data_IF_478000523263
#
_entry.id   IF_478000523263
#
_cell.length_a   1.000
_cell.length_b   1.000
_cell.length_c   1.000
_cell.angle_alpha   90.00
_cell.angle_beta   90.00
_cell.angle_gamma   90.00
#
_symmetry.space_group_name_H-M   'P 1'
#
loop_
_entity.id
_entity.type
_entity.pdbx_description
1 polymer ?
#
# COMPACT_ATOMS: atom_id res chain seq x y z
N UNK A 1 29.89 -16.42 -0.39
CA UNK A 1 28.90 -15.98 -1.13
C UNK A 1 29.27 -15.21 -2.44
N UNK A 2 29.06 -15.90 -3.48
CA UNK A 2 29.05 -15.23 -4.53
C UNK A 2 28.21 -13.97 -4.85
N UNK A 3 28.19 -12.98 -4.32
CA UNK A 3 27.20 -11.88 -5.49
C UNK A 3 26.60 -12.04 -6.94
N UNK A 4 24.77 -12.22 -6.41
CA UNK A 4 23.81 -12.06 -7.37
C UNK A 4 24.10 -11.40 -8.70
N UNK A 5 24.45 -11.71 -10.13
CA UNK A 5 24.11 -10.88 -10.91
C UNK A 5 23.25 -10.28 -10.77
N UNK A 6 23.68 -8.95 -11.86
CA UNK A 6 22.22 -7.35 -12.01
C UNK A 6 20.90 -8.34 -12.29
N UNK A 7 21.01 -9.04 -13.02
CA UNK A 7 20.26 -9.97 -13.55
C UNK A 7 18.92 -10.43 -12.27
N UNK A 8 19.94 -11.23 -11.85
CA UNK A 8 19.32 -12.19 -10.83
C UNK A 8 19.07 -11.29 -9.67
N UNK A 9 19.54 -10.20 -9.08
CA UNK A 9 19.21 -9.04 -8.57
C UNK A 9 18.03 -8.30 -9.34
N UNK A 10 17.85 -8.05 -10.18
CA UNK A 10 16.59 -7.80 -10.66
C UNK A 10 15.38 -8.65 -10.34
N UNK A 11 15.43 -9.69 -10.93
CA UNK A 11 14.44 -11.03 -10.51
C UNK A 11 14.06 -11.40 -9.30
N UNK A 12 15.26 -11.32 -8.27
CA UNK A 12 14.75 -11.26 -6.98
C UNK A 12 14.06 -9.86 -6.41
N UNK A 13 14.21 -8.84 -6.88
CA UNK A 13 13.56 -7.48 -6.65
C UNK A 13 12.33 -7.33 -6.99
N UNK A 14 12.23 -8.06 -8.42
CA UNK A 14 10.58 -8.09 -9.01
C UNK A 14 9.71 -9.41 -7.93
N UNK A 15 9.84 -10.04 -7.60
CA UNK A 15 9.25 -11.38 -7.09
C UNK A 15 9.00 -11.01 -5.38
N UNK A 16 10.24 -10.11 -5.00
CA UNK A 16 10.22 -9.14 -3.85
C UNK A 16 8.89 -8.40 -3.72
N UNK A 17 8.47 -7.75 -5.10
CA UNK A 17 7.21 -6.65 -5.10
C UNK A 17 5.85 -7.42 -5.34
N UNK A 18 5.70 -9.11 -4.95
CA UNK A 18 4.60 -8.83 -5.01
C UNK A 18 3.88 -9.26 -3.70
N UNK A 19 4.39 -9.63 -2.74
CA UNK A 19 3.91 -9.46 -1.63
C UNK A 19 3.79 -7.87 -0.62
N UNK A 20 4.53 -6.98 -0.97
CA UNK A 20 4.55 -5.04 -0.66
C UNK A 20 3.19 -5.05 -1.46
N UNK A 21 2.78 -5.62 -2.97
CA UNK A 21 1.60 -4.98 -4.11
C UNK A 21 0.51 -5.53 -2.93
N UNK A 22 0.66 -7.08 -2.72
CA UNK A 22 -0.73 -7.40 -2.06
C UNK A 22 -0.83 -7.12 -0.75
N UNK A 23 0.10 -6.44 0.22
CA UNK A 23 -0.21 -6.43 1.41
C UNK A 23 -0.99 -4.36 1.35
N UNK A 24 -0.17 -3.67 0.66
CA UNK A 24 -1.49 -2.34 -0.35
C UNK A 24 -2.88 -2.26 -0.81
N UNK A 25 -2.74 -3.90 -2.00
CA UNK A 25 -3.95 -3.82 -1.89
C UNK A 25 -4.99 -4.08 -0.52
N UNK A 26 -4.77 -5.11 -0.08
CA UNK A 26 -5.53 -5.82 0.88
C UNK A 26 -5.82 -4.32 2.12
N UNK A 27 -4.25 -3.84 2.32
CA UNK A 27 -4.66 -2.11 3.41
C UNK A 27 -5.69 -1.55 2.79
N UNK A 28 -5.78 -0.91 1.09
CA UNK A 28 -6.60 -0.36 0.68
C UNK A 28 -8.47 -0.66 0.86
N UNK A 29 -8.42 -2.18 0.65
CA UNK A 29 -9.31 -2.45 0.83
C UNK A 29 -10.36 -2.58 2.60
N UNK A 30 -8.99 -2.30 3.25
CA UNK A 30 -9.59 -2.55 5.22
C UNK A 30 -9.82 -1.10 4.75
N UNK A 31 -9.10 -0.03 4.56
CA UNK A 31 -9.25 1.34 5.04
C UNK A 31 -11.06 1.48 4.11
N UNK A 32 -11.14 1.02 3.02
CA UNK A 32 -12.83 1.32 2.48
C UNK A 32 -13.57 0.61 3.79
N UNK A 33 -13.70 -0.70 3.67
CA UNK A 33 -14.40 -1.13 4.89
C UNK A 33 -14.72 -0.02 6.08
N UNK A 34 -13.56 0.13 6.55
CA UNK A 34 -13.68 1.09 7.94
C UNK A 34 -14.66 2.52 7.52
N UNK A 35 -14.23 2.94 6.55
CA UNK A 35 -14.70 4.50 6.12
C UNK A 35 -16.61 3.79 5.89
N UNK A 36 -16.75 2.62 5.38
CA UNK A 36 -18.11 2.55 5.48
C UNK A 36 -18.75 2.86 6.79
N UNK A 37 -17.88 1.75 7.72
CA UNK A 37 -18.79 1.58 9.31
C UNK A 37 -18.94 3.00 10.06
N UNK A 38 -17.55 4.20 9.31
CA UNK A 38 -17.90 5.52 10.15
C UNK A 38 -19.77 6.07 9.87
N UNK A 39 -19.62 5.95 8.41
CA UNK A 39 -21.01 6.49 7.95
C UNK A 39 -22.29 5.76 8.45
N UNK A 40 -22.33 4.84 9.34
CA UNK A 40 -23.30 3.96 9.73
C UNK A 40 -23.43 3.91 11.19
N UNK A 41 -22.12 4.03 12.12
CA UNK A 41 -22.17 3.77 13.15
C UNK A 41 -22.66 4.32 14.48
N UNK A 42 -23.02 4.23 15.86
CA UNK A 42 -23.11 5.35 17.07
C UNK A 42 -21.76 5.80 17.15
N UNK A 43 -21.78 6.69 18.34
CA UNK A 43 -20.18 7.24 18.81
C UNK A 43 -19.59 7.00 19.06
N UNK A 44 -19.25 5.68 19.79
CA UNK A 44 -18.55 4.75 20.28
C UNK A 44 -17.62 4.05 19.32
N UNK A 45 -18.68 3.52 18.15
CA UNK A 45 -17.91 2.42 16.94
C UNK A 45 -17.17 3.63 16.00
N UNK A 46 -17.61 5.19 16.38
CA UNK A 46 -16.79 5.69 15.24
C UNK A 46 -14.76 5.85 15.11
N UNK A 47 -14.53 5.96 16.89
CA UNK A 47 -13.52 5.70 16.85
C UNK A 47 -12.63 4.59 16.61
N UNK A 48 -13.14 3.30 16.90
CA UNK A 48 -12.60 1.90 16.33
C UNK A 48 -12.79 1.90 14.37
N UNK A 49 -13.26 2.79 13.96
CA UNK A 49 -13.52 2.76 12.60
C UNK A 49 -12.28 3.64 12.34
N UNK A 50 -12.86 4.91 12.89
CA UNK A 50 -11.33 5.86 12.11
C UNK A 50 -9.96 5.66 12.16
N UNK A 51 -9.34 4.68 13.68
CA UNK A 51 -8.57 4.04 13.93
C UNK A 51 -8.07 2.71 12.95
N UNK A 52 -8.88 2.11 12.65
CA UNK A 52 -8.63 1.15 11.21
C UNK A 52 -8.46 1.79 10.08
N UNK A 53 -9.14 3.01 9.62
CA UNK A 53 -8.77 3.77 8.78
C UNK A 53 -7.48 4.15 8.52
N UNK A 54 -6.86 4.79 9.50
CA UNK A 54 -5.58 5.57 10.06
C UNK A 54 -4.37 4.66 9.99
N UNK A 55 -4.68 3.03 10.27
CA UNK A 55 -3.89 2.33 10.14
C UNK A 55 -3.79 1.55 8.86
N UNK A 56 -4.79 1.15 8.39
CA UNK A 56 -5.07 0.78 7.00
C UNK A 56 -4.18 1.46 5.88
N UNK A 57 -4.80 2.74 6.25
CA UNK A 57 -3.93 3.75 5.15
C UNK A 57 -2.58 3.78 5.36
N UNK A 58 -1.84 3.98 6.24
CA UNK A 58 -0.34 3.87 6.56
C UNK A 58 0.12 2.74 6.40
N UNK A 59 -0.39 1.53 6.65
CA UNK A 59 0.10 0.25 5.64
C UNK A 59 -0.30 0.26 4.50
N UNK A 60 -1.46 0.84 3.77
CA UNK A 60 -1.06 1.07 2.18
C UNK A 60 0.01 1.96 2.04
N UNK A 61 -0.12 2.85 2.27
CA UNK A 61 1.74 3.94 1.78
C UNK A 61 2.34 3.58 2.08
N UNK A 62 3.31 2.87 3.39
CA UNK A 62 4.34 2.13 3.29
C UNK A 62 4.56 1.11 2.66
N UNK A 63 3.37 -0.02 2.39
CA UNK A 63 3.88 -0.99 1.07
C UNK A 63 3.88 -0.67 -0.40
N UNK A 64 3.04 0.45 -0.52
CA UNK A 64 3.40 0.81 -1.75
C UNK A 64 4.51 1.41 -1.91
N UNK A 65 4.93 2.23 -0.97
CA UNK A 65 6.70 2.77 -1.19
C UNK A 65 7.58 1.77 -1.10
N UNK A 66 7.64 0.44 -0.75
CA UNK A 66 8.11 -0.54 -0.96
C UNK A 66 8.29 -1.62 -2.27
N UNK A 67 7.07 -1.30 -2.94
CA UNK A 67 6.90 -1.70 -4.70
C UNK A 67 7.72 -0.50 -5.33
N UNK A 68 7.32 0.49 -4.94
CA UNK A 68 8.49 1.52 -5.85
C UNK A 68 9.88 1.44 -5.17
N UNK A 69 10.45 1.22 -4.17
CA UNK A 69 11.97 0.99 -3.57
C UNK A 69 12.35 -0.22 -4.71
N UNK A 70 11.99 -1.49 -4.53
CA UNK A 70 11.86 -3.14 -4.94
C UNK A 70 12.44 -2.53 -6.97
N UNK A 71 11.51 -2.05 -7.55
CA UNK A 71 10.98 -1.43 -8.75
C UNK A 71 12.32 -0.75 -9.59
N UNK A 72 12.42 0.52 -8.86
CA UNK A 72 13.45 1.71 -9.25
C UNK A 72 12.59 2.15 -9.80
N UNK A 73 13.41 2.36 -11.07
CA UNK A 73 13.26 3.21 -12.28
C UNK A 73 11.87 2.44 -13.29
N UNK A 74 11.75 1.45 -12.99
CA UNK A 74 10.76 0.63 -13.91
C UNK A 74 9.50 1.07 -14.29
N UNK A 75 9.42 2.32 -14.65
CA UNK A 75 8.57 3.22 -14.76
C UNK A 75 7.06 2.65 -15.23
N UNK A 76 7.68 1.51 -16.31
CA UNK A 76 6.44 0.77 -17.13
C UNK A 76 5.62 -0.42 -16.70
N UNK A 77 6.44 -0.89 -15.54
CA UNK A 77 5.80 -2.27 -14.58
C UNK A 77 4.34 -1.41 -14.21
N UNK A 78 3.27 -2.37 -14.83
CA UNK A 78 1.79 -2.39 -14.05
C UNK A 78 2.02 -2.14 -12.78
N UNK A 79 2.65 -2.69 -11.93
CA UNK A 79 2.98 -3.15 -10.32
C UNK A 79 3.04 -1.36 -9.98
N UNK A 80 4.23 -1.05 -10.37
CA UNK A 80 4.60 1.10 -10.10
C UNK A 80 3.28 1.55 -10.30
N UNK A 81 2.36 1.81 -11.66
CA UNK A 81 1.54 2.44 -11.92
C UNK A 81 0.03 2.10 -11.01
N UNK A 82 0.00 0.89 -10.40
CA UNK A 82 -0.70 0.36 -9.38
C UNK A 82 0.05 1.12 -7.99
N UNK A 83 1.40 1.06 -7.81
CA UNK A 83 1.41 1.55 -6.46
C UNK A 83 1.18 3.07 -6.34
N UNK A 84 1.66 3.50 -7.38
CA UNK A 84 1.48 5.15 -7.60
C UNK A 84 -0.19 5.89 -7.07
N UNK A 85 -0.61 4.71 -7.83
CA UNK A 85 -2.70 4.96 -7.58
C UNK A 85 -2.91 4.93 -6.12
N UNK A 86 -2.42 3.45 -5.40
CA UNK A 86 -2.91 3.34 -4.17
C UNK A 86 -2.31 4.62 -3.51
N UNK A 87 -1.19 5.29 -3.29
CA UNK A 87 -0.67 6.36 -2.68
C UNK A 87 -1.02 7.40 -3.08
N UNK A 88 -1.65 7.94 -3.88
CA UNK A 88 -2.50 9.14 -4.17
C UNK A 88 -4.01 8.64 -3.62
N UNK A 89 -4.16 7.90 -3.43
CA UNK A 89 -5.95 7.44 -2.62
C UNK A 89 -5.53 7.38 -1.25
N UNK A 90 -4.56 7.16 -0.57
CA UNK A 90 -4.30 7.52 0.58
C UNK A 90 -3.94 8.35 1.43
N UNK A 91 -3.65 9.48 0.43
CA UNK A 91 -3.10 10.80 1.04
C UNK A 91 -4.34 12.19 1.06
N UNK A 92 -5.41 11.74 1.03
CA UNK A 92 -6.51 12.67 0.69
C UNK A 92 -7.17 12.85 1.97
N UNK A 93 -7.00 12.34 3.21
CA UNK A 93 -7.39 11.82 4.64
C UNK A 93 -6.57 13.09 5.38
N UNK A 94 -5.26 13.04 5.55
CA UNK A 94 -4.27 13.45 6.99
C UNK A 94 -4.62 15.01 6.23
N UNK A 95 -4.60 15.68 5.36
CA UNK A 95 -4.94 17.74 5.10
C UNK A 95 -6.29 17.99 5.65
N UNK A 96 -7.11 17.51 6.38
CA UNK A 96 -8.27 17.61 6.00
C UNK A 96 -8.09 17.95 7.98
#
# INVERSE_FOLDING_TARGET
VLAAGPDERSRALSRATDVPLAIAETAAQTAALADTLMGETARGAAADAETAVELAEAGQRAAARLVLANLGSAGDDPRVKKARALLRNSSSRLDE
#
